data_IF_293569841233
#
_entry.id   IF_293569841233
#
_cell.length_a   1.000
_cell.length_b   1.000
_cell.length_c   1.000
_cell.angle_alpha   90.00
_cell.angle_beta   90.00
_cell.angle_gamma   90.00
#
_symmetry.space_group_name_H-M   'P 1'
#
loop_
_entity.id
_entity.type
_entity.pdbx_description
1 polymer ?
#
# COMPACT_ATOMS: atom_id res chain seq x y z
N UNK A 1 -8.98 29.91 25.60
CA UNK A 1 -7.95 28.86 25.63
C UNK A 1 -7.88 28.19 24.07
N UNK A 2 -7.24 28.04 23.61
CA UNK A 2 -6.40 28.32 22.18
C UNK A 2 -7.38 27.11 20.93
N UNK A 3 -7.61 27.94 20.40
CA UNK A 3 -8.49 27.32 19.31
C UNK A 3 -7.39 27.11 17.90
N UNK A 4 -6.70 25.72 17.55
CA UNK A 4 -5.62 25.69 16.44
C UNK A 4 -6.16 25.43 15.53
N UNK A 5 -6.22 26.19 14.37
CA UNK A 5 -7.24 26.66 13.56
C UNK A 5 -5.69 25.54 12.32
N UNK A 6 -5.33 24.20 12.02
CA UNK A 6 -4.78 23.89 10.73
C UNK A 6 -5.26 24.87 9.37
N UNK A 7 -4.67 25.65 8.82
CA UNK A 7 -4.81 26.52 7.74
C UNK A 7 -3.93 25.32 6.78
N UNK A 8 -4.20 24.14 6.08
CA UNK A 8 -3.68 23.58 4.96
C UNK A 8 -3.73 24.61 3.73
N UNK A 9 -2.17 24.83 3.44
CA UNK A 9 -1.92 26.00 2.61
C UNK A 9 -1.66 24.79 1.17
N UNK A 10 -2.65 25.30 0.66
CA UNK A 10 -3.02 24.67 -1.32
C UNK A 10 -1.97 26.35 -2.11
N UNK A 11 -0.54 25.65 -1.94
CA UNK A 11 0.62 25.65 -3.01
C UNK A 11 1.73 25.01 -2.35
N UNK A 12 2.40 24.28 -3.07
CA UNK A 12 3.49 23.56 -3.79
C UNK A 12 3.63 22.79 -4.82
N UNK A 13 3.33 22.49 -5.75
CA UNK A 13 3.68 21.83 -6.75
C UNK A 13 4.83 22.17 -6.99
N UNK A 14 6.03 21.90 -6.53
CA UNK A 14 7.45 22.18 -6.43
C UNK A 14 7.88 21.09 -7.42
N UNK A 15 7.91 21.36 -8.55
CA UNK A 15 8.64 20.85 -9.80
C UNK A 15 9.42 20.15 -9.64
N UNK A 16 9.40 19.00 -9.25
CA UNK A 16 10.51 17.80 -8.69
C UNK A 16 11.22 17.48 -10.89
N UNK A 17 12.21 18.27 -10.87
CA UNK A 17 13.06 17.87 -11.89
C UNK A 17 13.17 16.50 -12.07
N UNK A 18 12.78 16.07 -12.86
CA UNK A 18 13.16 14.63 -13.28
C UNK A 18 14.39 13.93 -13.85
N UNK A 19 15.35 13.31 -12.94
CA UNK A 19 16.30 12.75 -13.33
C UNK A 19 15.65 10.89 -13.75
N UNK A 20 15.40 11.05 -15.22
CA UNK A 20 14.68 10.13 -15.86
C UNK A 20 15.94 9.04 -15.82
N UNK A 21 16.41 8.32 -14.28
CA UNK A 21 16.78 6.54 -14.38
C UNK A 21 16.21 5.85 -13.64
N UNK A 22 15.39 5.13 -15.18
CA UNK A 22 14.77 4.11 -15.65
C UNK A 22 14.57 3.28 -14.37
N UNK A 23 13.41 3.91 -13.57
CA UNK A 23 11.98 3.21 -12.99
C UNK A 23 11.51 2.04 -13.72
N UNK A 24 11.22 0.64 -13.74
CA UNK A 24 11.31 -0.09 -14.35
C UNK A 24 9.26 -0.41 -14.39
N UNK A 25 8.86 -0.08 -15.58
CA UNK A 25 7.40 0.05 -15.79
C UNK A 25 6.54 -1.13 -15.20
N UNK A 26 7.33 -1.95 -14.80
CA UNK A 26 6.46 -3.23 -14.24
C UNK A 26 4.91 -3.26 -13.51
N UNK A 27 5.09 -2.73 -12.85
CA UNK A 27 3.58 -2.21 -11.53
C UNK A 27 2.76 -1.92 -12.01
N UNK A 28 2.55 -1.05 -13.20
CA UNK A 28 2.06 -0.07 -13.66
C UNK A 28 -0.10 -0.33 -13.29
N UNK A 29 -0.45 -1.14 -14.00
CA UNK A 29 -1.71 -1.73 -13.68
C UNK A 29 -2.04 -1.77 -11.65
N UNK A 30 -0.95 -2.73 -10.80
CA UNK A 30 -1.33 -2.24 -9.50
C UNK A 30 -1.38 -1.35 -8.92
N UNK A 31 -0.27 -0.13 -9.00
CA UNK A 31 -0.12 1.16 -8.81
C UNK A 31 -1.63 1.91 -9.26
N UNK A 32 -1.91 1.48 -10.22
CA UNK A 32 -2.99 2.37 -10.92
C UNK A 32 -4.11 1.71 -9.81
N UNK A 33 -4.11 0.42 -9.89
CA UNK A 33 -5.71 0.03 -8.92
C UNK A 33 -5.53 0.50 -7.20
N UNK A 34 -4.39 0.83 -6.69
CA UNK A 34 -3.74 1.51 -5.10
C UNK A 34 -4.56 2.14 -5.22
N UNK A 35 -4.12 3.68 -6.67
CA UNK A 35 -4.92 4.30 -6.23
C UNK A 35 -5.79 4.67 -6.33
N UNK A 36 -6.88 3.90 -7.13
CA UNK A 36 -7.97 3.98 -7.28
C UNK A 36 -8.91 3.59 -5.48
N UNK A 37 -8.54 2.54 -4.90
CA UNK A 37 -8.63 1.72 -3.22
C UNK A 37 -7.76 2.82 -2.52
N UNK A 38 -6.92 4.01 -2.79
CA UNK A 38 -6.89 5.10 -1.74
C UNK A 38 -8.01 6.21 -2.17
N UNK A 39 -8.81 6.26 -2.87
CA UNK A 39 -9.57 7.11 -3.06
C UNK A 39 -11.09 6.44 -1.94
N UNK A 40 -10.92 5.72 -1.50
CA UNK A 40 -12.10 4.79 -0.47
C UNK A 40 -12.21 5.31 1.14
N UNK A 41 -12.84 5.14 2.17
CA UNK A 41 -12.45 5.63 3.26
C UNK A 41 -11.68 4.82 3.91
N UNK A 42 -11.12 3.90 3.63
CA UNK A 42 -10.02 2.39 4.16
C UNK A 42 -9.12 3.00 3.88
N UNK A 43 -8.19 1.85 5.18
CA UNK A 43 -6.52 2.14 4.81
C UNK A 43 -5.70 1.43 3.44
N UNK A 44 -4.83 1.66 3.24
CA UNK A 44 -3.89 1.01 2.31
C UNK A 44 -2.98 0.52 3.46
N UNK A 45 -2.68 -1.19 3.49
CA UNK A 45 -1.82 -1.54 4.58
C UNK A 45 -0.76 -2.35 3.39
N UNK A 46 0.55 -2.05 4.27
CA UNK A 46 1.72 -2.78 3.56
C UNK A 46 2.18 -3.83 5.32
N UNK A 47 1.89 -5.02 4.35
CA UNK A 47 2.90 -5.81 5.69
C UNK A 47 4.81 -5.69 5.91
N UNK A 48 5.04 -5.86 6.77
CA UNK A 48 6.45 -5.82 7.32
C UNK A 48 7.44 -6.80 6.57
N UNK A 49 7.00 -7.68 5.57
CA UNK A 49 7.77 -8.32 4.75
C UNK A 49 7.91 -8.38 3.34
N UNK A 50 6.81 -7.26 3.12
CA UNK A 50 7.39 -5.78 1.61
C UNK A 50 8.10 -5.02 1.86
N UNK A 51 9.04 -5.01 1.04
CA UNK A 51 9.75 -3.90 0.54
C UNK A 51 8.79 -2.42 0.81
N UNK A 52 9.41 -0.94 1.48
CA UNK A 52 8.35 0.13 1.42
C UNK A 52 8.37 0.54 0.30
N UNK A 53 7.15 1.35 -0.18
CA UNK A 53 6.98 1.98 -1.06
C UNK A 53 7.70 3.10 -1.05
N UNK A 54 8.37 3.87 -2.27
CA UNK A 54 9.19 5.41 -2.11
C UNK A 54 7.89 6.09 -2.31
N UNK A 55 7.73 7.21 -1.35
CA UNK A 55 6.66 8.16 -1.46
C UNK A 55 6.58 9.04 -2.68
N UNK A 56 7.87 8.94 -3.32
CA UNK A 56 7.63 10.10 -4.65
C UNK A 56 7.23 8.77 -5.71
N UNK A 57 7.07 7.86 -5.83
CA UNK A 57 6.43 6.66 -6.42
C UNK A 57 5.06 6.79 -6.50
N UNK A 58 4.99 6.75 -5.17
CA UNK A 58 3.51 6.70 -4.63
C UNK A 58 2.13 7.60 -5.67
N UNK A 59 3.39 9.08 -4.98
CA UNK A 59 2.78 10.48 -5.38
C UNK A 59 2.73 11.07 -6.77
N UNK A 60 3.42 10.06 -7.58
CA UNK A 60 2.92 9.99 -9.68
C UNK A 60 1.97 9.24 -9.52
N UNK A 61 1.84 8.20 -8.98
CA UNK A 61 0.34 7.76 -9.41
C UNK A 61 -0.52 8.18 -8.44
N UNK A 62 -0.70 8.91 -8.00
CA UNK A 62 -2.05 10.21 -7.40
C UNK A 62 -2.52 8.90 -6.28
N UNK A 63 -1.97 8.31 -5.54
CA UNK A 63 -1.90 7.57 -4.51
C UNK A 63 -2.22 8.45 -3.57
N UNK A 64 -3.41 8.64 -2.84
CA UNK A 64 -3.45 9.13 -1.31
C UNK A 64 -2.22 8.68 -0.49
N UNK A 65 -1.59 9.00 -0.28
CA UNK A 65 -0.05 8.71 0.36
C UNK A 65 -0.67 8.84 2.12
N UNK A 66 -1.24 9.83 2.50
CA UNK A 66 -1.90 9.99 3.87
C UNK A 66 -2.63 8.64 4.41
N UNK A 67 -3.13 7.81 3.55
CA UNK A 67 -4.16 6.81 3.84
C UNK A 67 -2.83 5.44 3.49
N UNK A 68 -1.73 5.07 3.38
CA UNK A 68 -0.69 4.32 3.78
C UNK A 68 -0.12 4.17 5.09
N UNK A 69 -0.51 2.73 5.52
CA UNK A 69 0.10 1.87 7.07
C UNK A 69 1.30 1.23 6.11
N UNK A 70 2.62 1.27 6.65
CA UNK A 70 3.56 0.16 6.24
C UNK A 70 3.33 -0.04 8.25
N UNK A 71 2.70 -1.58 8.20
CA UNK A 71 3.15 -1.95 9.37
C UNK A 71 3.91 -2.83 9.80
N UNK A 72 4.85 -2.87 11.68
CA UNK A 72 5.84 -3.42 11.81
C UNK A 72 5.65 -4.99 11.69
N UNK A 73 6.48 -5.52 11.99
CA UNK A 73 6.19 -6.99 12.13
C UNK A 73 6.25 -7.23 13.27
N UNK A 74 5.46 -8.08 12.94
CA UNK A 74 4.89 -8.95 14.16
C UNK A 74 5.82 -9.94 15.08
N UNK A 75 5.55 -9.81 16.28
CA UNK A 75 6.41 -10.80 17.06
C UNK A 75 6.03 -12.02 17.39
N UNK A 76 4.49 -12.33 17.10
CA UNK A 76 4.01 -13.56 17.50
C UNK A 76 2.84 -13.59 16.18
N UNK A 77 2.88 -13.30 15.27
CA UNK A 77 2.16 -14.08 13.69
C UNK A 77 2.87 -13.85 12.97
N UNK A 78 2.66 -15.31 11.94
CA UNK A 78 3.01 -15.03 10.64
C UNK A 78 2.64 -13.98 9.36
N UNK A 79 3.28 -13.29 8.74
CA UNK A 79 3.08 -12.53 7.64
C UNK A 79 1.03 -13.03 7.28
N UNK A 80 0.52 -14.28 7.21
CA UNK A 80 -0.49 -14.95 6.76
C UNK A 80 -1.60 -14.63 8.03
N UNK A 81 -1.25 -14.56 9.58
CA UNK A 81 -2.07 -14.05 10.20
C UNK A 81 -2.50 -12.49 10.24
N UNK A 82 -1.20 -11.97 9.55
CA UNK A 82 -1.51 -10.57 10.04
C UNK A 82 -2.20 -10.06 8.55
N UNK A 83 -2.17 -10.56 7.52
CA UNK A 83 -3.02 -10.47 6.67
C UNK A 83 -4.68 -10.76 6.60
N UNK A 84 -5.13 -12.46 7.47
CA UNK A 84 -5.98 -12.41 7.78
C UNK A 84 -6.27 -11.56 8.59
N UNK A 85 -6.24 -11.36 9.43
CA UNK A 85 -6.32 -10.02 10.66
C UNK A 85 -7.13 -8.77 10.22
N UNK A 86 -6.22 -8.43 8.94
CA UNK A 86 -6.37 -6.80 8.06
C UNK A 86 -7.52 -7.34 7.56
N UNK A 87 -7.50 -8.05 6.47
CA UNK A 87 -8.76 -8.83 6.02
C UNK A 87 -10.42 -8.21 7.03
N UNK A 88 -9.93 -9.35 8.11
CA UNK A 88 -10.81 -9.33 9.05
C UNK A 88 -11.37 -7.75 9.40
N UNK A 89 -10.11 -7.18 9.77
CA UNK A 89 -10.61 -6.03 10.50
C UNK A 89 -11.71 -4.73 9.32
N UNK A 90 -11.44 -5.17 8.45
CA UNK A 90 -12.72 -4.38 7.11
C UNK A 90 -12.30 -2.71 6.99
N UNK A 91 -10.79 -2.86 7.75
CA UNK A 91 -10.69 -1.37 7.84
C UNK A 91 -9.56 -0.57 6.53
N UNK A 92 -9.11 -1.78 5.54
CA UNK A 92 -8.14 -1.60 4.63
C UNK A 92 -9.21 -2.29 3.45
N UNK A 93 -8.99 -0.85 2.39
CA UNK A 93 -9.53 -1.59 0.55
C UNK A 93 -8.52 -2.25 0.47
N UNK A 94 -6.65 -2.10 0.32
CA UNK A 94 -6.00 -3.21 0.03
C UNK A 94 -4.97 -3.28 1.17
N UNK A 95 -4.57 -4.46 0.87
CA UNK A 95 -3.24 -5.00 1.93
C UNK A 95 -2.13 -5.38 0.49
N UNK A 96 -1.07 -4.97 0.82
CA UNK A 96 0.30 -5.57 0.14
C UNK A 96 0.87 -6.23 1.00
N UNK A 97 1.10 -7.24 0.89
CA UNK A 97 2.00 -8.60 1.21
C UNK A 97 3.32 -9.31 0.46
N UNK A 98 4.25 -9.40 0.90
CA UNK A 98 5.01 -10.68 0.20
C UNK A 98 4.85 -11.65 -0.73
N UNK A 99 5.34 -11.66 -1.24
CA UNK A 99 5.19 -12.90 -2.58
C UNK A 99 5.70 -14.44 -2.28
N UNK A 100 6.56 -14.33 -0.89
CA UNK A 100 7.14 -14.97 -0.04
C UNK A 100 6.05 -16.29 0.71
N UNK A 101 5.15 -15.87 0.81
CA UNK A 101 3.54 -16.53 1.17
C UNK A 101 3.06 -17.75 0.00
N UNK A 102 3.07 -18.75 0.04
CA UNK A 102 2.56 -19.85 -0.79
C UNK A 102 1.68 -19.49 -1.77
N UNK A 103 1.61 -20.27 -2.81
CA UNK A 103 0.47 -19.58 -4.08
C UNK A 103 -0.86 -20.47 -3.33
N UNK A 104 -1.09 -21.03 -2.35
CA UNK A 104 -2.03 -22.17 -2.33
C UNK A 104 -2.79 -20.86 -0.98
N UNK A 105 -2.29 -20.57 -0.34
CA UNK A 105 -2.43 -19.35 0.22
C UNK A 105 -2.50 -17.94 0.29
N UNK A 106 -1.53 -17.40 -1.17
CA UNK A 106 -2.16 -16.36 -1.60
C UNK A 106 -3.45 -16.13 -2.41
N UNK A 107 -3.97 -17.22 -3.29
CA UNK A 107 -5.49 -17.49 -3.71
C UNK A 107 -6.65 -17.36 -2.82
N UNK A 108 -6.00 -18.35 -1.67
CA UNK A 108 -7.36 -18.33 -0.74
C UNK A 108 -7.50 -16.74 0.08
N UNK A 109 -6.40 -15.98 0.59
CA UNK A 109 -6.44 -14.70 1.34
C UNK A 109 -6.99 -13.50 0.12
N UNK A 110 -6.66 -13.69 -1.16
CA UNK A 110 -7.21 -12.60 -2.25
C UNK A 110 -8.92 -13.40 -2.70
N UNK A 111 -9.01 -14.18 -2.63
CA UNK A 111 -10.59 -14.56 -2.10
C UNK A 111 -11.20 -14.41 -0.98
N UNK A 112 -11.18 -14.67 -0.29
CA UNK A 112 -11.41 -13.79 1.55
C UNK A 112 -11.75 -12.08 1.61
N UNK A 113 -10.47 -11.76 0.70
CA UNK A 113 -10.40 -10.57 1.02
C UNK A 113 -11.27 -9.59 -0.17
N UNK A 114 -11.86 -10.35 -1.32
CA UNK A 114 -12.75 -9.54 -2.23
C UNK A 114 -13.91 -9.59 -1.37
N UNK A 115 -14.39 -11.13 -0.61
CA UNK A 115 -15.57 -11.15 0.27
C UNK A 115 -16.19 -9.96 1.50
N UNK A 116 -14.94 -9.62 1.86
CA UNK A 116 -14.34 -8.00 2.67
C UNK A 116 -14.46 -6.92 1.67
N UNK A 117 -14.40 -6.86 0.95
CA UNK A 117 -14.25 -5.50 -0.06
C UNK A 117 -13.13 -4.83 -0.08
N UNK A 118 -12.30 -5.99 0.27
CA UNK A 118 -10.58 -5.33 0.49
C UNK A 118 -10.14 -6.41 -1.03
N UNK A 119 -8.84 -5.82 -1.48
CA UNK A 119 -7.69 -6.07 -2.10
C UNK A 119 -6.51 -6.56 -1.69
N UNK A 120 -5.97 -7.86 -2.34
CA UNK A 120 -4.17 -8.37 -1.71
C UNK A 120 -3.50 -8.43 -2.75
N UNK A 121 -2.60 -7.76 -2.81
CA UNK A 121 -1.37 -7.58 -4.01
C UNK A 121 -0.15 -8.45 -3.10
N UNK A 122 0.70 -9.17 -3.84
CA UNK A 122 2.02 -9.79 -3.21
C UNK A 122 3.05 -9.38 -4.33
N UNK A 123 3.94 -8.72 -3.61
CA UNK A 123 5.11 -8.02 -4.47
C UNK A 123 6.52 -9.16 -3.79
N UNK A 124 7.01 -8.97 -4.96
CA UNK A 124 8.45 -9.30 -4.89
C UNK A 124 9.63 -8.79 -4.13
N UNK A 125 10.52 -8.79 -3.15
CA UNK A 125 11.19 -8.21 -2.19
C UNK A 125 12.46 -8.08 -3.90
N UNK A 126 12.67 -8.06 -4.66
CA UNK A 126 13.57 -7.66 -5.61
C UNK A 126 13.08 -6.74 -6.70
N UNK A 127 11.37 -6.26 -6.25
CA UNK A 127 10.82 -5.29 -7.16
C UNK A 127 11.81 -3.85 -6.59
N UNK A 128 12.27 -3.24 -8.22
CA UNK A 128 12.98 -2.06 -8.23
C UNK A 128 12.36 -0.76 -7.81
N UNK A 129 10.85 -0.74 -7.55
CA UNK A 129 10.42 0.05 -7.54
C UNK A 129 9.79 0.06 -6.10
N UNK A 130 10.71 -0.80 -5.03
CA UNK A 130 10.18 -1.14 -3.60
C UNK A 130 11.85 -1.26 -2.96
N UNK A 131 11.79 -0.27 -1.93
CA UNK A 131 13.04 -0.51 -1.35
C UNK A 131 13.39 -1.78 0.04
#
# INVERSE_FOLDING_TARGET
MLNTTFHYSDTIYETCTVNHHSVPLLNYPMLSRLAQLSEQHQWILYTAQCPRPHYQQLSIHRIQCHKIIHMKASRSGSEIDIVLKAIQSGNASAIVASAGIDKANQRRLQHMAKQHQCEVFFLNKNSPVFH
#
